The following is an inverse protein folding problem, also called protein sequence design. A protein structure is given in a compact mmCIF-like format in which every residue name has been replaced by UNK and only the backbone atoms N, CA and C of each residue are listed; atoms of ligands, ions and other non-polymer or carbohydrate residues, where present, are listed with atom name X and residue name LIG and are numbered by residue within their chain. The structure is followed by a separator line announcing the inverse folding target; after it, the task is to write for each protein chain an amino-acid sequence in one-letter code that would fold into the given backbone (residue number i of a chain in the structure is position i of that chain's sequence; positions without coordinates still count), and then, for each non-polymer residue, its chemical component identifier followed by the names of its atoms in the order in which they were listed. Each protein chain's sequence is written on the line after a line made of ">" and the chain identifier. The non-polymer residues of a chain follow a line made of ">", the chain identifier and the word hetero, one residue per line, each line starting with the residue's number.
data_IF_463197606122
#
_entry.id   IF_463197606122
#
_cell.length_a   1.000
_cell.length_b   1.000
_cell.length_c   1.000
_cell.angle_alpha   90.00
_cell.angle_beta   90.00
_cell.angle_gamma   90.00
#
_symmetry.space_group_name_H-M   'P 1'
#
loop_
_entity.id
_entity.type
_entity.pdbx_description
1 polymer ?
#
# COMPACT_ATOMS: atom_id res chain seq x y z
N UNK A 1 11.99 -2.75 -20.72
CA UNK A 1 11.53 -1.75 -20.64
C UNK A 1 11.42 -1.48 -19.00
N UNK A 2 12.68 -0.66 -18.42
CA UNK A 2 12.80 -0.41 -17.21
C UNK A 2 12.27 1.04 -16.81
N UNK A 3 10.76 1.15 -16.54
CA UNK A 3 9.90 2.34 -16.44
C UNK A 3 10.54 3.02 -15.06
N UNK A 4 12.09 3.99 -15.40
CA UNK A 4 12.53 4.89 -14.63
C UNK A 4 10.98 5.99 -13.73
N UNK A 5 10.67 5.51 -12.99
CA UNK A 5 9.83 5.99 -12.05
C UNK A 5 10.48 7.42 -11.01
N UNK A 6 10.64 8.40 -12.15
CA UNK A 6 10.99 9.56 -11.94
C UNK A 6 10.18 10.71 -10.50
N UNK A 7 10.01 10.15 -9.49
CA UNK A 7 8.83 10.40 -8.22
C UNK A 7 9.78 12.02 -8.36
N UNK A 8 9.32 13.00 -8.34
CA UNK A 8 9.51 14.47 -7.77
C UNK A 8 9.23 14.45 -6.27
N UNK A 9 8.45 13.70 -5.26
CA UNK A 9 7.91 13.73 -4.18
C UNK A 9 9.09 12.96 -3.69
N UNK A 10 9.43 13.84 -2.39
CA UNK A 10 10.13 13.50 -1.30
C UNK A 10 9.91 11.88 -0.47
N UNK A 11 10.67 11.10 -0.70
CA UNK A 11 10.56 9.93 -0.02
C UNK A 11 9.61 9.98 1.56
N UNK A 12 10.04 10.45 2.67
CA UNK A 12 9.42 11.09 4.04
C UNK A 12 7.82 11.22 3.46
N UNK A 13 7.96 12.19 2.86
CA UNK A 13 6.37 13.11 2.92
C UNK A 13 5.78 11.55 2.17
N UNK A 14 5.77 10.71 1.41
CA UNK A 14 5.28 9.23 0.85
C UNK A 14 5.33 8.50 2.29
N UNK A 15 5.94 8.59 2.61
CA UNK A 15 5.79 7.59 3.91
C UNK A 15 4.99 8.27 5.32
N UNK A 16 5.16 9.15 5.44
CA UNK A 16 4.15 9.73 6.33
C UNK A 16 2.60 9.86 5.76
N UNK A 17 2.50 10.13 4.45
CA UNK A 17 1.00 9.50 3.68
C UNK A 17 0.58 8.21 3.92
N UNK A 18 1.25 7.73 3.46
CA UNK A 18 1.51 5.89 3.87
C UNK A 18 0.65 5.55 5.37
N UNK A 19 1.78 6.25 6.21
CA UNK A 19 0.94 5.77 7.54
C UNK A 19 -0.09 6.70 7.96
N UNK A 20 -0.76 8.23 7.15
CA UNK A 20 -2.12 8.55 7.42
C UNK A 20 -2.53 7.50 7.03
N UNK A 21 -2.72 6.53 5.87
CA UNK A 21 -3.67 6.25 4.96
C UNK A 21 -3.86 4.95 5.90
N UNK A 22 -2.89 4.39 6.13
CA UNK A 22 -3.06 2.87 7.02
C UNK A 22 -3.43 3.03 8.16
N UNK A 23 -3.36 4.40 9.29
CA UNK A 23 -3.96 4.46 10.19
C UNK A 23 -5.28 4.70 9.94
N UNK A 24 -6.13 5.65 9.24
CA UNK A 24 -7.17 5.57 8.62
C UNK A 24 -7.76 4.40 8.16
N UNK A 25 -7.29 3.86 7.54
CA UNK A 25 -7.95 2.36 6.63
C UNK A 25 -8.12 0.92 7.98
N UNK A 26 -7.33 1.08 9.13
CA UNK A 26 -6.80 0.25 10.07
C UNK A 26 -8.00 0.18 11.07
N UNK A 27 -8.17 1.52 11.28
CA UNK A 27 -9.55 2.30 12.25
C UNK A 27 -10.96 1.72 11.89
N UNK A 28 -10.80 1.84 10.54
CA UNK A 28 -11.83 1.25 9.88
C UNK A 28 -12.79 -0.25 9.16
N UNK A 29 -11.44 -0.67 9.23
CA UNK A 29 -11.12 -2.26 8.71
C UNK A 29 -12.29 -3.30 9.47
N UNK A 30 -12.16 -2.79 11.22
CA UNK A 30 -13.07 -3.96 11.41
C UNK A 30 -15.11 -3.51 11.52
N UNK A 31 -15.11 -2.47 11.21
CA UNK A 31 -16.62 -1.54 10.25
C UNK A 31 -16.85 -2.60 9.12
N UNK A 32 -16.07 -2.53 8.10
CA UNK A 32 -15.86 -3.17 7.42
C UNK A 32 -15.76 -4.69 6.60
N UNK A 33 -15.22 -4.97 7.78
CA UNK A 33 -14.77 -6.14 7.80
C UNK A 33 -15.72 -7.54 7.58
N UNK A 34 -16.93 -7.27 7.70
CA UNK A 34 -18.37 -8.17 7.47
C UNK A 34 -18.39 -8.55 5.87
N UNK A 35 -18.02 -7.20 5.35
CA UNK A 35 -18.22 -7.00 4.24
C UNK A 35 -17.14 -7.47 3.16
N UNK A 36 -16.03 -7.55 3.79
CA UNK A 36 -14.98 -8.04 3.01
C UNK A 36 -14.74 -9.72 3.17
N UNK A 37 -15.25 -10.30 2.28
CA UNK A 37 -15.46 -11.42 2.30
C UNK A 37 -14.36 -11.90 1.26
N UNK A 38 -12.98 -12.53 1.40
CA UNK A 38 -11.96 -13.28 0.92
C UNK A 38 -12.43 -14.66 0.68
N UNK A 39 -12.60 -15.36 -0.67
CA UNK A 39 -12.25 -16.82 -0.69
C UNK A 39 -11.18 -17.32 -0.38
N UNK A 40 -9.97 -16.79 -0.25
CA UNK A 40 -8.20 -17.16 -0.16
C UNK A 40 -8.02 -16.56 1.06
N UNK A 41 -8.75 -16.19 2.22
CA UNK A 41 -8.53 -15.45 3.67
C UNK A 41 -6.80 -16.47 3.91
N UNK A 42 -6.93 -17.81 3.82
CA UNK A 42 -5.92 -18.93 4.20
C UNK A 42 -4.63 -18.39 3.98
N UNK A 43 -4.12 -17.58 2.38
CA UNK A 43 -3.75 -17.81 1.45
C UNK A 43 -2.62 -16.48 1.68
N UNK A 44 -3.19 -15.35 2.96
CA UNK A 44 -3.03 -14.22 2.60
C UNK A 44 -1.82 -14.00 3.65
N UNK A 45 -0.66 -13.55 2.79
CA UNK A 45 0.84 -12.73 3.23
C UNK A 45 0.32 -11.46 3.94
N UNK A 46 -0.74 -10.85 3.71
CA UNK A 46 -0.35 -9.43 3.91
C UNK A 46 -1.52 -8.83 4.41
N UNK A 47 -2.45 -8.24 5.67
CA UNK A 47 -3.33 -8.16 6.07
C UNK A 47 -4.14 -6.84 4.97
N UNK A 48 -5.53 -7.12 5.17
CA UNK A 48 -6.08 -6.54 4.48
C UNK A 48 -6.13 -4.98 4.51
N UNK A 49 -6.16 -4.53 5.64
CA UNK A 49 -5.86 -3.19 5.92
C UNK A 49 -4.17 -2.76 5.18
N UNK A 50 -3.20 -3.00 5.29
CA UNK A 50 -1.97 -3.08 4.12
C UNK A 50 -2.15 -2.78 2.64
N UNK A 51 -2.81 -3.67 2.36
CA UNK A 51 -3.89 -4.07 0.99
C UNK A 51 -4.37 -2.63 0.34
N UNK A 52 -5.22 -2.68 1.12
CA UNK A 52 -6.23 -1.41 1.00
C UNK A 52 -5.55 0.24 1.19
N UNK A 53 -4.97 -0.16 2.03
CA UNK A 53 -4.47 1.45 2.07
C UNK A 53 -2.97 1.87 1.11
N UNK A 54 -2.43 0.86 0.91
CA UNK A 54 -1.37 0.31 -0.32
C UNK A 54 -1.95 1.15 -1.99
N UNK A 55 -3.52 0.25 -2.09
CA UNK A 55 -3.71 0.24 -3.26
C UNK A 55 -4.39 2.03 -3.42
N UNK A 56 -4.60 2.64 -1.89
CA UNK A 56 -5.92 3.87 -2.04
C UNK A 56 -4.32 4.50 -2.17
N UNK A 57 -2.86 4.35 -1.58
CA UNK A 57 -2.16 5.53 -1.80
C UNK A 57 -1.46 6.01 -3.45
N UNK A 58 -1.65 3.97 -3.95
CA UNK A 58 -1.61 4.31 -5.23
C UNK A 58 -2.36 4.63 -6.70
N UNK A 59 -3.63 4.83 -5.65
CA UNK A 59 -4.50 5.72 -6.95
C UNK A 59 -4.15 7.37 -6.45
N UNK A 60 -3.90 7.77 -5.09
CA UNK A 60 -3.79 9.24 -4.78
C UNK A 60 -2.50 9.54 -5.40
N UNK A 61 -1.10 8.76 -5.67
CA UNK A 61 -0.03 9.30 -6.68
C UNK A 61 -0.37 9.09 -7.98
N UNK A 62 -1.78 8.77 -8.42
CA UNK A 62 -1.44 9.25 -10.09
C UNK A 62 -1.56 7.38 -10.91
N UNK A 63 -0.92 6.23 -10.22
CA UNK A 63 -0.54 5.18 -10.69
C UNK A 63 -1.75 4.50 -11.01
N UNK A 64 -1.21 4.50 -12.67
CA UNK A 64 -2.64 3.57 -13.74
C UNK A 64 -2.60 2.40 -13.28
N UNK A 65 -1.31 1.48 -13.05
CA UNK A 65 -1.61 0.10 -12.99
C UNK A 65 -1.18 -0.56 -11.31
N UNK A 66 -1.88 -1.41 -11.02
CA UNK A 66 -1.51 -2.26 -9.61
C UNK A 66 0.30 -2.79 -9.48
N UNK A 67 0.40 -2.87 -10.82
CA UNK A 67 1.38 -3.97 -10.98
C UNK A 67 2.94 -2.47 -10.66
N UNK A 68 2.75 -1.42 -11.45
CA UNK A 68 3.74 -0.52 -11.57
C UNK A 68 3.73 -0.21 -10.14
N UNK A 69 2.23 0.05 -9.28
CA UNK A 69 2.55 0.23 -7.65
C UNK A 69 3.06 -0.73 -6.97
N UNK A 70 2.89 -2.29 -7.33
CA UNK A 70 3.47 -2.80 -5.87
C UNK A 70 4.73 -2.66 -6.64
N UNK A 71 5.30 -2.86 -7.51
CA UNK A 71 6.82 -2.95 -7.84
C UNK A 71 7.28 -1.51 -7.41
N UNK A 72 6.59 -0.36 -7.64
CA UNK A 72 7.70 0.82 -6.20
C UNK A 72 7.73 0.68 -4.54
N UNK A 73 6.28 -0.08 -4.18
CA UNK A 73 5.80 -0.37 -2.54
C UNK A 73 7.33 -1.27 -2.61
N UNK A 74 7.28 -2.35 -3.31
CA UNK A 74 8.46 -3.63 -3.03
C UNK A 74 9.78 -2.46 -2.61
N UNK A 75 10.33 -1.97 -3.53
CA UNK A 75 11.06 -0.85 -3.65
C UNK A 75 11.71 -0.29 -2.64
N UNK A 76 10.42 0.42 -2.46
CA UNK A 76 10.91 1.83 -1.59
C UNK A 76 10.20 2.15 -0.57
N UNK A 77 8.96 1.35 -0.13
CA UNK A 77 8.39 1.30 1.05
C UNK A 77 8.56 0.22 1.99
N UNK A 78 8.46 -1.27 1.87
CA UNK A 78 8.71 -2.40 2.33
C UNK A 78 10.47 -3.26 2.66
N UNK A 79 10.92 -2.65 1.88
CA UNK A 79 12.62 -2.91 1.74
C UNK A 79 13.13 -2.39 2.76
N UNK A 80 12.52 -1.25 3.80
CA UNK A 80 13.42 -0.64 4.77
C UNK A 80 12.87 -1.40 5.94
N UNK A 81 11.58 -2.10 6.29
CA UNK A 81 10.91 -2.53 7.29
C UNK A 81 11.35 -4.09 7.73
N UNK A 82 12.39 -4.80 6.86
CA UNK A 82 13.18 -5.57 7.10
C UNK A 82 14.59 -5.21 8.08
N UNK A 83 15.23 -3.93 7.69
CA UNK A 83 15.82 -3.19 8.54
C UNK A 83 16.41 -3.22 9.38
N UNK A 84 15.34 -3.24 10.64
CA UNK A 84 15.24 -2.88 11.75
C UNK A 84 14.63 -4.21 12.87
#
# INVERSE_FOLDING_TARGET
>A
MQEHFHFTTDQAKIQKQYAAIFFFVSAQLPSIQMYLQRRNRHLVKQEDTVIIAIHILGKLFGFSSERAWHHFCYRKLVHQRTVY
#
